data_IF_113993115850
#
_entry.id   IF_113993115850
#
_cell.length_a   1.000
_cell.length_b   1.000
_cell.length_c   1.000
_cell.angle_alpha   90.00
_cell.angle_beta   90.00
_cell.angle_gamma   90.00
#
_symmetry.space_group_name_H-M   'P 1'
#
loop_
_entity.id
_entity.type
_entity.pdbx_description
1 polymer ?
#
# COMPACT_ATOMS: atom_id res chain seq x y z
N UNK A 1 16.31 -21.94 -26.36
CA UNK A 1 14.52 -21.92 -26.21
C UNK A 1 14.32 -21.21 -24.35
N UNK A 2 13.71 -20.00 -24.18
CA UNK A 2 13.64 -19.84 -22.84
C UNK A 2 12.42 -20.18 -22.72
N UNK A 3 12.07 -21.25 -21.76
CA UNK A 3 10.71 -21.67 -21.44
C UNK A 3 9.96 -20.37 -20.59
N UNK A 4 8.50 -19.98 -21.12
CA UNK A 4 8.57 -18.68 -20.48
C UNK A 4 7.27 -19.82 -19.32
N UNK A 5 7.79 -19.91 -18.21
CA UNK A 5 6.78 -20.25 -16.66
C UNK A 5 5.77 -19.13 -17.14
N UNK A 6 5.00 -19.50 -17.39
CA UNK A 6 3.63 -18.97 -16.94
C UNK A 6 3.39 -18.75 -15.25
N UNK A 7 4.01 -17.79 -14.63
CA UNK A 7 4.06 -17.69 -13.36
C UNK A 7 2.07 -18.13 -13.09
N UNK A 8 2.04 -18.55 -12.12
CA UNK A 8 0.66 -18.69 -11.98
C UNK A 8 0.51 -17.47 -10.95
N UNK A 9 -0.74 -16.73 -11.09
CA UNK A 9 -1.04 -16.03 -10.43
C UNK A 9 -1.73 -16.25 -9.18
N UNK A 10 -0.96 -15.57 -8.01
CA UNK A 10 -1.48 -15.99 -6.80
C UNK A 10 -2.86 -15.74 -6.12
N UNK A 11 -3.26 -16.68 -5.16
CA UNK A 11 -4.30 -16.95 -4.84
C UNK A 11 -4.84 -14.97 -4.15
N UNK A 12 -4.70 -14.33 -3.81
CA UNK A 12 -5.09 -12.74 -3.30
C UNK A 12 -5.34 -12.49 -4.49
N UNK A 13 -5.02 -12.65 -6.14
CA UNK A 13 -4.93 -12.13 -7.10
C UNK A 13 -5.74 -12.94 -8.03
N UNK A 14 -6.48 -14.27 -7.35
CA UNK A 14 -6.90 -15.39 -8.67
C UNK A 14 -8.37 -14.77 -8.43
N UNK A 15 -8.97 -14.88 -9.85
CA UNK A 15 -10.35 -14.08 -10.33
C UNK A 15 -10.24 -12.57 -10.22
N UNK A 16 -9.71 -11.93 -9.32
CA UNK A 16 -9.60 -10.68 -9.22
C UNK A 16 -9.72 -10.01 -10.39
N UNK A 17 -10.39 -8.69 -10.63
CA UNK A 17 -10.25 -7.97 -12.06
C UNK A 17 -10.81 -6.34 -11.44
N UNK A 18 -10.10 -5.67 -12.24
CA UNK A 18 -9.97 -4.27 -12.18
C UNK A 18 -11.48 -3.34 -12.42
N UNK A 19 -11.80 -2.77 -11.71
CA UNK A 19 -13.39 -1.93 -12.21
C UNK A 19 -13.19 -1.03 -13.19
N UNK A 20 -13.59 -1.14 -14.36
CA UNK A 20 -13.75 -0.39 -15.29
C UNK A 20 -13.96 1.16 -14.77
N UNK A 21 -15.42 1.18 -13.89
CA UNK A 21 -16.08 2.48 -13.84
C UNK A 21 -14.42 3.23 -13.09
N UNK A 22 -13.70 2.85 -12.10
CA UNK A 22 -12.80 3.25 -11.33
C UNK A 22 -12.20 3.63 -11.92
N UNK A 23 -11.58 2.67 -13.64
CA UNK A 23 -10.15 2.91 -14.22
C UNK A 23 -10.74 4.13 -15.35
N UNK A 24 -11.89 4.53 -15.60
CA UNK A 24 -12.30 5.82 -16.36
C UNK A 24 -12.45 6.91 -15.17
N UNK A 25 -12.58 7.01 -14.11
CA UNK A 25 -12.45 8.07 -13.04
C UNK A 25 -11.56 8.42 -12.87
N UNK A 26 -10.56 7.48 -12.49
CA UNK A 26 -9.39 7.59 -12.04
C UNK A 26 -8.03 7.43 -12.71
N UNK A 27 -7.09 8.10 -12.70
CA UNK A 27 -5.80 7.81 -13.33
C UNK A 27 -4.73 7.15 -11.65
N UNK A 28 -4.39 5.98 -12.12
CA UNK A 28 -3.35 5.24 -11.67
C UNK A 28 -1.84 5.06 -11.84
N UNK A 29 -1.54 5.88 -11.08
CA UNK A 29 0.02 6.28 -11.52
C UNK A 29 1.11 6.29 -10.18
N UNK A 30 2.21 5.98 -10.21
CA UNK A 30 3.13 6.75 -9.70
C UNK A 30 3.21 8.20 -9.30
N UNK A 31 3.26 8.20 -7.45
CA UNK A 31 2.96 9.91 -7.17
C UNK A 31 4.53 10.56 -7.50
N UNK A 32 4.02 11.89 -8.02
CA UNK A 32 4.76 13.02 -8.76
C UNK A 32 5.41 13.78 -7.52
N UNK A 33 6.94 14.40 -7.78
CA UNK A 33 7.40 15.11 -6.43
C UNK A 33 6.70 15.92 -6.09
N UNK A 34 5.87 16.90 -6.75
CA UNK A 34 5.28 18.16 -6.58
C UNK A 34 3.62 17.57 -5.58
N UNK A 35 3.27 16.28 -5.94
CA UNK A 35 2.43 15.95 -4.91
C UNK A 35 2.56 15.66 -3.69
N UNK A 36 3.87 15.70 -3.28
CA UNK A 36 4.08 14.75 -2.07
C UNK A 36 3.06 15.74 -0.74
N UNK A 37 3.19 17.10 -1.08
CA UNK A 37 2.36 17.82 0.25
C UNK A 37 0.57 17.64 0.40
N UNK A 38 0.48 17.27 -0.65
CA UNK A 38 -0.59 17.00 -0.93
C UNK A 38 -1.10 15.49 -0.47
N UNK A 39 -0.62 14.51 -0.62
CA UNK A 39 -0.50 13.14 -0.02
C UNK A 39 -0.28 13.54 1.49
N UNK A 40 0.06 14.41 1.94
CA UNK A 40 0.65 14.83 3.26
C UNK A 40 -0.80 15.11 4.21
N UNK A 41 -1.80 15.56 3.19
CA UNK A 41 -2.88 16.51 3.45
C UNK A 41 -3.84 15.28 3.73
N UNK A 42 -3.93 14.15 2.50
CA UNK A 42 -4.85 12.96 2.44
C UNK A 42 -4.67 12.49 3.53
N UNK A 43 -2.80 11.81 4.13
CA UNK A 43 -2.95 11.13 5.10
C UNK A 43 -3.51 11.83 6.33
N UNK A 44 -3.11 13.64 6.86
CA UNK A 44 -3.64 13.78 7.88
C UNK A 44 -5.04 14.24 8.23
N UNK A 45 -5.97 13.80 6.41
CA UNK A 45 -7.51 13.93 7.04
C UNK A 45 -7.89 12.20 7.39
N UNK A 46 -6.56 11.10 6.68
CA UNK A 46 -7.60 9.78 6.79
C UNK A 46 -6.99 9.15 8.14
N UNK A 47 -5.90 9.76 8.90
CA UNK A 47 -5.36 8.74 9.67
C UNK A 47 -5.46 10.34 11.06
N UNK A 48 -5.89 9.43 12.72
CA UNK A 48 -5.80 10.36 13.31
C UNK A 48 -4.27 10.86 13.88
N UNK A 49 -4.04 11.95 14.80
CA UNK A 49 -2.43 12.43 14.67
C UNK A 49 -1.38 11.79 15.48
N UNK A 50 -2.03 10.95 16.04
CA UNK A 50 -1.05 10.07 16.30
C UNK A 50 -0.63 8.99 15.68
N UNK A 51 -1.05 8.79 14.59
CA UNK A 51 -1.13 7.37 13.15
C UNK A 51 -0.68 8.01 12.49
N UNK A 52 -1.04 9.27 12.07
CA UNK A 52 -0.76 10.02 10.71
C UNK A 52 1.00 10.44 10.58
N UNK A 53 1.59 10.45 9.80
CA UNK A 53 2.95 10.52 9.38
C UNK A 53 2.66 11.92 9.17
N UNK A 54 4.28 12.57 9.56
CA UNK A 54 4.84 14.16 9.24
C UNK A 54 4.43 14.32 7.73
N UNK A 55 4.05 15.51 7.38
CA UNK A 55 4.61 16.15 6.18
C UNK A 55 6.25 15.74 5.69
N UNK A 56 7.27 16.25 6.25
CA UNK A 56 8.30 15.53 6.22
C UNK A 56 8.67 14.23 5.70
N UNK A 57 8.03 13.13 6.44
CA UNK A 57 8.12 12.16 6.52
C UNK A 57 7.41 11.24 4.86
N UNK A 58 6.28 12.08 4.94
CA UNK A 58 5.63 11.63 3.58
C UNK A 58 6.52 11.99 2.24
N UNK A 59 7.19 13.30 2.22
CA UNK A 59 8.32 13.96 1.50
C UNK A 59 8.89 13.19 1.00
N UNK A 60 9.62 12.28 2.11
CA UNK A 60 10.74 11.31 2.28
C UNK A 60 10.39 10.11 1.54
N UNK A 61 9.04 9.72 2.07
CA UNK A 61 8.88 8.39 1.33
C UNK A 61 8.40 8.51 -0.19
N UNK A 62 7.94 9.81 -0.61
CA UNK A 62 7.89 10.28 -2.25
C UNK A 62 8.92 10.20 -2.92
N UNK A 63 10.04 10.86 -2.04
CA UNK A 63 11.38 11.02 -3.00
C UNK A 63 12.70 9.83 -3.54
N UNK A 64 12.04 8.93 -1.93
CA UNK A 64 12.79 7.85 -1.75
C UNK A 64 12.35 6.49 -2.36
N UNK A 65 11.10 6.22 -2.83
CA UNK A 65 10.55 5.26 -3.14
C UNK A 65 9.63 5.72 -4.30
N UNK A 66 9.40 6.28 -5.07
CA UNK A 66 8.18 6.99 -5.89
C UNK A 66 7.66 5.60 -6.49
N UNK A 67 8.17 5.14 -7.30
CA UNK A 67 8.05 3.60 -6.98
C UNK A 67 7.02 2.46 -6.45
N UNK A 68 6.89 2.88 -5.33
CA UNK A 68 6.30 1.96 -3.94
C UNK A 68 5.30 2.92 -3.68
N UNK A 69 4.39 4.24 -4.01
CA UNK A 69 3.65 5.21 -4.05
C UNK A 69 3.05 5.24 -5.09
N UNK A 70 1.81 4.19 -4.91
CA UNK A 70 0.96 4.60 -5.92
C UNK A 70 -0.51 5.32 -5.98
N UNK A 71 -0.42 6.47 -6.20
CA UNK A 71 -1.89 7.59 -6.13
C UNK A 71 -2.88 7.46 -7.08
N UNK A 72 -4.00 6.92 -6.25
CA UNK A 72 -5.10 7.12 -7.45
C UNK A 72 -5.99 8.83 -7.59
N UNK A 73 -6.00 9.46 -9.11
CA UNK A 73 -5.84 10.50 -9.02
C UNK A 73 -7.69 10.96 -9.81
N UNK A 74 -8.27 11.61 -9.10
CA UNK A 74 -9.57 11.90 -9.71
C UNK A 74 -9.49 12.43 -11.11
N UNK A 75 -9.62 12.21 -11.76
CA UNK A 75 -9.60 13.11 -13.76
C UNK A 75 -10.36 14.07 -13.61
N UNK A 76 -11.66 14.47 -12.98
CA UNK A 76 -12.15 15.71 -13.02
C UNK A 76 -11.67 16.84 -12.27
N UNK A 77 -10.91 16.51 -11.20
CA UNK A 77 -10.35 17.07 -10.34
C UNK A 77 -8.83 17.56 -10.36
N UNK A 78 -8.32 16.50 -10.72
CA UNK A 78 -6.93 16.47 -10.88
C UNK A 78 -6.14 16.15 -9.50
N UNK A 79 -6.99 15.80 -8.39
CA UNK A 79 -6.53 15.81 -7.28
C UNK A 79 -6.51 13.84 -6.61
N UNK A 80 -5.03 13.89 -6.24
CA UNK A 80 -5.22 12.57 -5.10
C UNK A 80 -6.66 12.76 -4.16
N UNK A 81 -7.31 11.32 -5.00
CA UNK A 81 -8.09 10.71 -3.77
C UNK A 81 -8.10 9.83 -3.25
N UNK A 82 -6.84 8.65 -3.03
CA UNK A 82 -6.59 8.63 -2.37
C UNK A 82 -5.12 7.42 -3.04
N UNK A 83 -4.58 6.86 -1.92
CA UNK A 83 -3.15 6.28 -2.39
C UNK A 83 -2.84 5.07 -1.45
N UNK A 84 -1.49 4.39 -1.64
CA UNK A 84 -0.91 2.88 -1.19
C UNK A 84 0.22 3.61 -1.27
N UNK A 85 1.22 3.36 -0.12
CA UNK A 85 2.78 3.89 -0.24
C UNK A 85 3.16 2.85 0.71
N UNK A 86 4.82 2.34 0.30
CA UNK A 86 5.16 0.90 0.95
C UNK A 86 6.69 1.26 0.88
N UNK A 87 7.84 0.76 1.54
CA UNK A 87 8.94 0.17 1.11
C UNK A 87 9.26 -1.44 0.50
N UNK A 88 10.62 -1.34 0.05
CA UNK A 88 10.90 -2.66 0.09
C UNK A 88 11.91 -2.79 1.01
N UNK A 89 11.90 -4.37 1.58
CA UNK A 89 12.84 -4.86 1.68
C UNK A 89 13.62 -6.25 1.73
N UNK A 90 13.86 -6.92 2.51
CA UNK A 90 14.51 -8.27 2.85
C UNK A 90 13.99 -8.26 4.08
N UNK A 91 12.89 -7.86 4.97
CA UNK A 91 12.33 -8.55 6.28
C UNK A 91 11.26 -8.45 5.72
N UNK A 92 10.88 -9.50 7.54
CA UNK A 92 9.90 -10.42 6.61
C UNK A 92 8.39 -9.80 7.40
N UNK A 93 8.70 -9.09 8.42
CA UNK A 93 7.83 -8.13 9.85
C UNK A 93 8.12 -7.11 9.69
N UNK A 94 7.11 -6.04 9.66
CA UNK A 94 6.79 -4.64 10.12
C UNK A 94 7.14 -4.04 10.97
N UNK A 95 7.85 -3.33 11.19
CA UNK A 95 8.27 -2.39 12.71
C UNK A 95 8.40 -1.03 12.53
N UNK A 96 8.48 -0.77 13.52
CA UNK A 96 7.81 0.58 13.79
C UNK A 96 8.95 2.09 13.04
N UNK A 97 10.21 1.32 12.73
CA UNK A 97 11.23 2.29 12.38
C UNK A 97 10.94 2.15 10.45
N UNK A 98 10.38 1.36 9.82
CA UNK A 98 9.78 1.86 8.60
C UNK A 98 8.88 3.12 8.32
N UNK A 99 8.07 3.26 9.37
CA UNK A 99 7.24 4.57 9.59
C UNK A 99 7.86 5.54 9.53
N UNK A 100 9.13 6.00 10.27
CA UNK A 100 9.64 6.84 10.74
C UNK A 100 11.27 7.01 9.49
N UNK A 101 11.62 5.66 8.98
CA UNK A 101 12.93 6.08 8.14
C UNK A 101 12.76 5.56 6.63
N UNK A 102 12.42 6.59 5.80
CA UNK A 102 12.46 5.66 4.25
C UNK A 102 13.62 5.24 3.67
N UNK A 103 15.06 5.98 4.54
CA UNK A 103 16.48 5.08 4.07
C UNK A 103 16.37 3.72 4.33
N UNK A 104 15.60 3.26 5.24
CA UNK A 104 15.30 1.53 5.17
C UNK A 104 14.61 1.12 3.78
N UNK A 105 14.15 1.64 2.57
CA UNK A 105 14.12 1.00 1.29
C UNK A 105 15.06 0.48 0.97
N UNK A 106 15.15 -0.62 0.28
CA UNK A 106 16.22 -1.53 -0.39
C UNK A 106 15.12 -1.67 -1.72
N UNK A 107 16.04 -1.16 -3.08
CA UNK A 107 14.86 -1.39 -4.17
C UNK A 107 15.30 -2.66 -4.90
N UNK A 108 16.22 -3.27 -4.05
CA UNK A 108 16.25 -5.03 -4.73
C UNK A 108 15.53 -6.22 -3.44
N UNK A 109 14.94 -5.38 -2.22
CA UNK A 109 14.29 -6.08 -1.72
C UNK A 109 12.88 -6.63 -1.96
N UNK A 110 13.05 -8.30 -1.59
CA UNK A 110 12.13 -9.11 -1.96
C UNK A 110 10.80 -9.08 -1.19
N UNK A 111 10.06 -8.31 -0.21
CA UNK A 111 8.86 -7.81 0.19
C UNK A 111 8.73 -6.54 0.36
N UNK A 112 7.67 -5.86 0.59
CA UNK A 112 6.80 -4.61 0.63
C UNK A 112 6.70 -4.66 2.19
N UNK A 113 6.81 -3.54 3.08
CA UNK A 113 6.20 -3.44 3.89
C UNK A 113 5.21 -1.57 3.43
N UNK A 114 4.02 -2.28 3.40
CA UNK A 114 2.90 -1.00 3.80
C UNK A 114 2.95 -0.46 4.62
N UNK A 115 2.89 1.34 4.35
CA UNK A 115 3.20 2.47 5.29
C UNK A 115 1.54 2.75 5.97
N UNK A 116 0.48 2.79 4.46
CA UNK A 116 -0.70 3.58 4.61
C UNK A 116 -1.19 3.23 3.40
N UNK A 117 -2.24 2.86 3.47
CA UNK A 117 -3.76 2.76 2.63
C UNK A 117 -4.57 4.10 2.51
N UNK A 118 -4.65 4.87 2.36
CA UNK A 118 -5.48 6.10 2.46
C UNK A 118 -6.41 6.31 0.99
N UNK A 119 -7.93 6.96 1.31
CA UNK A 119 -8.94 7.25 0.78
C UNK A 119 -9.81 8.27 1.59
N UNK A 120 -9.26 9.69 0.90
CA UNK A 120 -10.37 10.81 1.00
C UNK A 120 -11.86 10.41 1.75
N UNK A 121 -12.92 10.50 2.31
CA UNK A 121 -13.54 10.52 3.02
C UNK A 121 -14.57 10.82 1.81
N UNK A 122 -14.60 11.61 0.91
CA UNK A 122 -15.80 11.56 0.07
C UNK A 122 -15.67 10.72 -1.31
N UNK A 123 -14.98 9.86 -1.47
CA UNK A 123 -14.34 8.77 -2.10
C UNK A 123 -14.45 7.12 -2.02
N UNK A 124 -14.86 6.71 -0.34
CA UNK A 124 -15.03 6.16 0.40
C UNK A 124 -15.67 5.34 0.09
N UNK A 125 -16.34 4.11 0.76
CA UNK A 125 -17.25 2.96 0.11
C UNK A 125 -17.57 2.60 -1.40
N UNK A 126 -16.88 3.07 -2.52
CA UNK A 126 -16.80 3.06 -3.67
C UNK A 126 -16.05 1.84 -4.24
N UNK A 127 -15.33 1.61 -3.73
CA UNK A 127 -14.40 0.02 -3.90
C UNK A 127 -13.09 0.89 -3.83
N UNK A 128 -12.30 1.96 -3.98
CA UNK A 128 -11.02 2.77 -4.26
C UNK A 128 -10.13 1.93 -3.47
N UNK A 129 -10.58 1.98 -2.14
CA UNK A 129 -9.11 1.23 -1.75
C UNK A 129 -8.82 0.28 -1.73
N UNK A 130 -10.02 -0.78 -2.52
CA UNK A 130 -9.98 -2.31 -2.74
C UNK A 130 -8.68 -2.52 -4.58
N UNK A 131 -9.43 -1.44 -5.28
CA UNK A 131 -8.98 -1.10 -6.63
C UNK A 131 -7.53 -0.73 -6.68
N UNK A 132 -6.79 0.31 -5.62
CA UNK A 132 -5.89 0.81 -5.41
C UNK A 132 -5.04 -0.74 -4.71
N UNK A 133 -5.50 -1.04 -3.47
CA UNK A 133 -4.69 -2.56 -3.45
C UNK A 133 -4.69 -3.50 -4.15
N UNK A 134 -5.59 -3.86 -5.23
CA UNK A 134 -5.38 -4.74 -6.03
C UNK A 134 -4.38 -4.49 -7.38
N UNK A 135 -4.53 -3.35 -7.71
CA UNK A 135 -2.96 -2.51 -8.51
C UNK A 135 -2.20 -2.98 -7.52
N UNK A 136 -1.78 -2.17 -6.78
CA UNK A 136 -0.33 -2.44 -5.95
C UNK A 136 0.39 -3.79 -5.82
N UNK A 137 -0.65 -4.53 -5.60
CA UNK A 137 -0.51 -6.27 -5.46
C UNK A 137 -0.29 -7.04 -6.65
N UNK A 138 -0.41 -6.53 -7.86
CA UNK A 138 -0.78 -7.04 -9.52
C UNK A 138 1.04 -6.46 -9.46
N UNK A 139 1.11 -5.62 -9.45
CA UNK A 139 2.25 -4.57 -9.61
C UNK A 139 3.50 -5.44 -9.45
N UNK A 140 3.40 -5.57 -7.82
CA UNK A 140 4.59 -6.01 -7.14
C UNK A 140 4.23 -7.53 -7.40
N UNK A 141 3.92 -8.18 -7.58
CA UNK A 141 3.86 -9.50 -8.15
C UNK A 141 4.60 -9.13 -9.79
N UNK A 142 4.38 -8.37 -10.54
CA UNK A 142 4.96 -8.54 -11.89
C UNK A 142 6.33 -8.13 -11.78
N UNK A 143 6.80 -7.64 -10.31
CA UNK A 143 8.23 -7.20 -10.45
C UNK A 143 8.33 -8.22 -9.64
N UNK A 144 8.00 -9.41 -9.34
CA UNK A 144 8.93 -10.38 -8.71
C UNK A 144 9.15 -10.24 -7.46
N UNK A 145 8.34 -9.35 -6.49
CA UNK A 145 8.07 -9.37 -5.13
C UNK A 145 7.41 -10.94 -4.29
N UNK A 146 7.92 -10.99 -3.42
CA UNK A 146 7.11 -12.58 -2.56
C UNK A 146 6.38 -12.04 -1.42
N UNK A 147 6.54 -11.16 -0.75
CA UNK A 147 5.16 -11.20 0.28
C UNK A 147 4.83 -9.28 0.21
N UNK A 148 3.83 -9.32 0.77
CA UNK A 148 3.46 -7.99 0.92
C UNK A 148 3.14 -7.53 2.42
N UNK A 149 3.28 -6.98 3.48
CA UNK A 149 3.22 -6.72 4.99
C UNK A 149 2.64 -5.86 5.19
N UNK A 150 1.59 -5.69 5.94
CA UNK A 150 0.84 -4.22 6.74
C UNK A 150 0.62 -4.67 8.31
N UNK A 151 0.20 -3.32 8.84
CA UNK A 151 -0.04 -3.53 10.00
C UNK A 151 -1.46 -2.91 10.27
N UNK A 152 -2.45 -3.73 10.48
CA UNK A 152 -3.85 -2.96 10.31
C UNK A 152 -4.69 -2.83 12.12
N UNK A 153 -5.45 -2.14 12.66
CA UNK A 153 -6.35 -2.26 13.59
C UNK A 153 -7.71 -3.20 13.33
N UNK A 154 -7.53 -3.96 14.80
CA UNK A 154 -8.58 -5.22 14.52
C UNK A 154 -10.20 -4.93 13.50
N UNK A 155 -10.58 -4.00 14.03
CA UNK A 155 -11.57 -3.70 13.23
C UNK A 155 -11.79 -3.61 11.53
N UNK A 156 -10.16 -3.53 11.29
CA UNK A 156 -10.11 -3.77 9.91
C UNK A 156 -9.29 -5.02 9.33
N UNK A 157 -8.81 -5.76 10.19
CA UNK A 157 -8.77 -7.31 9.93
C UNK A 157 -9.75 -8.15 8.61
N UNK A 158 -11.13 -7.59 8.88
CA UNK A 158 -11.92 -8.36 7.91
C UNK A 158 -11.80 -8.35 6.42
N UNK A 159 -11.62 -6.25 6.55
CA UNK A 159 -11.66 -5.72 5.36
C UNK A 159 -10.23 -6.17 4.72
N UNK A 160 -8.91 -6.38 5.05
CA UNK A 160 -8.22 -6.88 4.60
C UNK A 160 -8.12 -8.16 4.24
N UNK A 161 -8.28 -9.03 5.10
CA UNK A 161 -8.65 -10.71 4.76
C UNK A 161 -9.53 -10.80 3.38
N UNK A 162 -10.38 -10.03 3.08
CA UNK A 162 -10.95 -9.84 1.56
C UNK A 162 -10.59 -9.44 0.53
N UNK A 163 -9.25 -8.59 0.73
CA UNK A 163 -8.23 -8.41 -0.02
C UNK A 163 -7.02 -9.20 -0.24
N UNK A 164 -6.99 -10.50 0.47
CA UNK A 164 -6.34 -11.82 0.15
C UNK A 164 -5.31 -11.06 1.50
N UNK A 165 -5.04 -10.96 2.10
CA UNK A 165 -4.47 -10.79 3.40
C UNK A 165 -4.45 -11.92 4.44
N UNK A 166 -3.84 -12.39 5.02
CA UNK A 166 -3.48 -13.38 6.14
C UNK A 166 -2.92 -12.80 7.32
N UNK A 167 -3.89 -12.96 8.61
CA UNK A 167 -3.72 -12.12 9.65
C UNK A 167 -2.72 -12.97 10.56
N UNK A 168 -1.74 -12.75 11.31
CA UNK A 168 -0.39 -13.13 11.89
C UNK A 168 -0.89 -12.78 13.76
N UNK A 169 -2.10 -11.92 14.08
CA UNK A 169 -2.43 -11.74 15.39
C UNK A 169 -1.71 -10.59 15.48
N UNK A 170 -1.95 -10.12 16.49
CA UNK A 170 -1.10 -9.25 17.49
C UNK A 170 0.14 -8.91 16.90
N UNK A 171 0.26 -7.78 16.54
CA UNK A 171 2.00 -7.24 16.29
C UNK A 171 3.14 -6.55 16.92
N UNK A 172 4.17 -6.30 17.40
CA UNK A 172 4.77 -6.46 17.81
C UNK A 172 4.76 -4.64 17.72
N UNK A 173 4.65 -3.91 16.85
CA UNK A 173 4.60 -2.47 16.52
C UNK A 173 3.49 -1.48 17.65
N UNK A 174 3.41 -0.84 18.39
CA UNK A 174 2.77 0.24 19.29
C UNK A 174 2.85 1.54 18.08
N UNK A 175 2.89 1.76 16.94
CA UNK A 175 2.31 2.78 16.34
C UNK A 175 1.46 3.47 16.55
N UNK A 176 1.83 5.13 17.56
CA UNK A 176 0.62 5.86 17.74
C UNK A 176 0.20 5.20 19.29
N UNK A 177 0.79 4.31 19.57
CA UNK A 177 0.42 3.71 21.16
C UNK A 177 -0.96 3.40 20.82
N UNK A 178 -1.17 2.07 19.94
CA UNK A 178 -2.29 1.47 19.21
C UNK A 178 -1.82 0.24 19.06
N UNK A 179 -2.66 -0.64 19.31
CA UNK A 179 -2.32 -2.53 19.37
C UNK A 179 -2.59 -2.75 17.66
N UNK A 180 -1.79 -3.06 17.27
CA UNK A 180 -2.13 -3.73 15.47
C UNK A 180 -1.87 -4.91 15.48
N UNK A 181 -2.53 -5.18 14.22
CA UNK A 181 -2.78 -7.19 13.80
C UNK A 181 -1.28 -6.64 12.72
N UNK A 182 -0.46 -7.49 12.71
CA UNK A 182 0.51 -8.04 11.58
C UNK A 182 -0.32 -8.64 10.13
N UNK A 183 -0.42 -8.27 8.99
CA UNK A 183 -1.26 -8.98 8.02
C UNK A 183 -0.20 -9.29 6.78
N UNK A 184 -0.30 -9.95 6.10
CA UNK A 184 0.71 -10.23 5.36
C UNK A 184 -0.04 -11.13 3.80
N UNK A 185 0.33 -10.72 3.00
CA UNK A 185 -0.24 -11.30 1.22
C UNK A 185 0.82 -11.52 0.62
N UNK A 186 0.41 -13.03 0.27
CA UNK A 186 1.82 -13.92 -0.55
C UNK A 186 1.72 -13.53 -1.94
N UNK A 187 2.27 -13.19 -2.36
CA UNK A 187 2.97 -13.03 -4.00
C UNK A 187 3.01 -14.05 -4.70
N UNK A 188 4.26 -14.78 -3.82
CA UNK A 188 5.27 -15.96 -4.75
C UNK A 188 5.72 -16.87 -3.41
N UNK A 189 6.23 -17.85 -3.93
CA UNK A 189 6.52 -19.08 -2.97
C UNK A 189 7.85 -18.31 -2.04
N UNK A 190 7.95 -18.52 -1.17
CA UNK A 190 9.16 -18.15 -0.02
C UNK A 190 10.55 -19.05 0.14
#
# INVERSE_FOLDING_TARGET
MRETCMKTRPACLAGRQHNAALSERFAFRDILPEEAEQAAEVEQICFPPNEACTPEMMRRRAAVAPEFFLVAVDRETGKIAGFLNGLATNERTLRDDFFRDAGLHDPEGENVMLLGLDVLPAYRRQGLATEIMLRYLEREWKRGRKLVVLTCLEGKVGMYGKMGYRDHGISQSSWGGEQWHEMSCRLREI
#
